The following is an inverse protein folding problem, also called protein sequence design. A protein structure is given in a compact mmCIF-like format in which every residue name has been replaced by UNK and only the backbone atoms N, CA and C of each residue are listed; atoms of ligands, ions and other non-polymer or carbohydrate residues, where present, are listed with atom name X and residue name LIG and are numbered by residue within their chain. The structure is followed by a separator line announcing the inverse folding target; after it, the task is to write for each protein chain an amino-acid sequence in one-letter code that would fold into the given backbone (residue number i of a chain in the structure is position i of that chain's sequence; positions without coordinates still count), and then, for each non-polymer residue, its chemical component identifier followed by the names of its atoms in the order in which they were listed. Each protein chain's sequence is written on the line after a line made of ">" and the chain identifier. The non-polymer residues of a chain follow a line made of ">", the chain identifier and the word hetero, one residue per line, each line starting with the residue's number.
data_IF_499084224865
#
_entry.id   IF_499084224865
#
_cell.length_a   1.000
_cell.length_b   1.000
_cell.length_c   1.000
_cell.angle_alpha   90.00
_cell.angle_beta   90.00
_cell.angle_gamma   90.00
#
_symmetry.space_group_name_H-M   'P 1'
#
loop_
_entity.id
_entity.type
_entity.pdbx_description
1 polymer ?
#
# COMPACT_ATOMS: atom_id res chain seq x y z
N UNK A 1 7.69 41.80 22.87
CA UNK A 1 6.06 41.38 23.64
C UNK A 1 5.44 40.40 22.92
N UNK A 2 5.18 40.80 21.61
CA UNK A 2 4.49 39.52 20.68
C UNK A 2 4.71 37.95 20.62
N UNK A 3 6.25 37.84 20.90
CA UNK A 3 6.76 36.72 20.78
C UNK A 3 6.30 35.70 22.16
N UNK A 4 6.74 36.73 23.40
CA UNK A 4 6.71 36.01 24.81
C UNK A 4 4.87 35.35 24.64
N UNK A 5 4.16 36.00 24.40
CA UNK A 5 2.68 36.31 24.46
C UNK A 5 2.31 35.13 23.68
N UNK A 6 2.95 34.32 22.41
CA UNK A 6 3.05 33.20 21.54
C UNK A 6 2.98 32.26 22.37
N UNK A 7 4.48 31.93 22.64
CA UNK A 7 5.02 30.94 23.64
C UNK A 7 4.24 30.45 24.32
N UNK A 8 3.62 31.50 25.89
CA UNK A 8 3.04 31.29 26.89
C UNK A 8 1.79 30.63 26.22
N UNK A 9 0.79 31.51 25.16
CA UNK A 9 -0.26 30.41 24.68
C UNK A 9 -0.05 29.12 24.24
N UNK A 10 1.38 28.60 23.57
CA UNK A 10 1.53 27.47 22.90
C UNK A 10 1.91 26.34 24.03
N UNK A 11 2.19 26.92 25.06
CA UNK A 11 3.15 25.83 26.16
C UNK A 11 1.51 25.80 27.71
N UNK A 12 0.63 26.82 27.43
CA UNK A 12 -0.59 26.49 28.25
C UNK A 12 -1.73 25.39 27.37
N UNK A 13 -1.74 25.98 26.12
CA UNK A 13 -2.15 24.69 25.24
C UNK A 13 -2.11 23.39 25.11
N UNK A 14 -0.63 23.40 25.29
CA UNK A 14 0.02 21.76 25.15
C UNK A 14 -0.09 21.14 26.66
N UNK A 15 -0.21 21.88 27.68
CA UNK A 15 -0.30 21.53 29.56
C UNK A 15 -1.49 20.86 28.90
N UNK A 16 -2.75 21.68 28.77
CA UNK A 16 -4.47 21.50 28.62
C UNK A 16 -4.52 20.27 27.65
N UNK A 17 -3.84 20.41 26.71
CA UNK A 17 -4.07 19.11 26.09
C UNK A 17 -3.57 17.75 26.31
N UNK A 18 -2.49 17.50 26.65
CA UNK A 18 -1.80 16.39 27.73
C UNK A 18 -2.69 15.80 29.04
N UNK A 19 -2.92 16.82 29.42
CA UNK A 19 -3.72 16.47 30.77
C UNK A 19 -5.11 16.22 30.20
N UNK A 20 -5.72 16.24 29.48
CA UNK A 20 -7.02 15.98 28.98
C UNK A 20 -6.87 14.60 28.33
N UNK A 21 -6.06 14.66 27.48
CA UNK A 21 -5.86 13.40 26.47
C UNK A 21 -4.69 12.25 27.41
N UNK A 22 -4.56 12.67 28.96
CA UNK A 22 -4.14 11.56 30.33
C UNK A 22 -5.35 11.40 30.66
N UNK A 23 -6.36 12.21 31.23
CA UNK A 23 -7.72 11.48 31.50
C UNK A 23 -8.54 10.84 29.98
N UNK A 24 -8.74 11.25 29.01
CA UNK A 24 -9.49 10.44 28.18
C UNK A 24 -8.76 8.63 28.19
N UNK A 25 -7.05 9.16 27.64
CA UNK A 25 -6.24 7.37 27.87
C UNK A 25 -6.70 6.56 29.71
N UNK A 26 -6.73 7.49 30.24
CA UNK A 26 -7.10 6.47 31.57
C UNK A 26 -8.56 5.90 31.94
N UNK A 27 -9.52 6.70 31.23
CA UNK A 27 -11.01 6.32 31.21
C UNK A 27 -11.38 5.97 30.41
N UNK A 28 -10.58 5.27 29.49
CA UNK A 28 -10.75 4.32 28.21
C UNK A 28 -10.35 3.38 28.50
N UNK A 29 -8.96 3.22 28.98
CA UNK A 29 -8.41 2.19 29.55
C UNK A 29 -9.17 0.74 30.93
N UNK A 30 -9.99 2.23 31.12
CA UNK A 30 -11.00 0.69 32.19
C UNK A 30 -12.62 0.44 32.08
N UNK A 31 -12.77 1.13 30.28
CA UNK A 31 -14.09 0.91 29.82
C UNK A 31 -14.00 -0.75 29.19
N UNK A 32 -14.67 -0.88 29.22
CA UNK A 32 -15.42 -2.06 28.15
C UNK A 32 -14.59 -2.18 27.30
N UNK A 33 -14.26 -1.39 26.15
CA UNK A 33 -13.33 -1.12 25.03
C UNK A 33 -11.66 -1.67 25.37
N UNK A 34 -11.22 -0.73 26.58
CA UNK A 34 -9.90 -1.07 27.08
C UNK A 34 -9.70 -2.45 27.22
N UNK A 35 -10.72 -2.94 27.97
CA UNK A 35 -10.42 -4.36 28.68
C UNK A 35 -10.72 -5.44 27.49
N UNK A 36 -11.42 -5.07 26.12
CA UNK A 36 -11.71 -5.59 25.27
C UNK A 36 -10.85 -5.72 24.49
N UNK A 37 -9.43 -4.84 24.33
CA UNK A 37 -8.53 -4.76 23.13
C UNK A 37 -7.40 -5.07 24.08
N UNK A 38 -7.60 -5.20 25.68
CA UNK A 38 -6.50 -5.69 26.49
C UNK A 38 -5.30 -4.19 26.34
N UNK A 39 -5.33 -3.30 26.66
CA UNK A 39 -4.50 -2.01 26.39
C UNK A 39 -3.61 -2.16 27.36
N UNK A 40 -4.20 -2.36 28.84
CA UNK A 40 -3.43 -2.53 30.12
C UNK A 40 -2.47 -4.16 29.99
N UNK A 41 -2.95 -4.69 29.10
CA UNK A 41 -1.26 -6.02 28.98
C UNK A 41 -0.73 -5.41 27.94
N UNK A 42 -0.98 -4.76 27.26
CA UNK A 42 0.17 -4.18 25.99
C UNK A 42 0.45 -2.89 26.13
N UNK A 43 0.48 -2.55 27.77
CA UNK A 43 1.08 -1.60 27.93
C UNK A 43 1.29 0.17 26.82
N UNK A 44 -0.03 -0.28 26.30
CA UNK A 44 -0.77 1.14 25.01
C UNK A 44 -1.24 1.87 25.67
N UNK A 45 -1.56 3.45 25.22
CA UNK A 45 -2.32 4.55 24.89
C UNK A 45 -3.44 3.88 23.95
N UNK A 46 -4.56 4.43 24.35
CA UNK A 46 -5.66 5.31 23.51
C UNK A 46 -5.39 6.08 21.98
N UNK A 47 -4.86 7.26 22.56
CA UNK A 47 -3.81 8.14 21.81
C UNK A 47 -2.91 7.28 20.87
N UNK A 48 -2.16 6.71 21.35
CA UNK A 48 -1.46 6.06 20.93
C UNK A 48 -1.56 5.05 19.63
N UNK A 49 -2.81 3.82 19.97
CA UNK A 49 -3.57 3.11 19.32
C UNK A 49 -4.11 3.81 18.29
N UNK A 50 -4.98 4.97 18.09
CA UNK A 50 -5.88 5.68 17.68
C UNK A 50 -4.54 6.56 16.23
N UNK A 51 -3.34 7.27 16.76
CA UNK A 51 -2.87 7.39 16.17
C UNK A 51 -1.69 6.49 15.24
N UNK A 52 -1.60 5.16 15.56
CA UNK A 52 -1.14 4.13 14.70
C UNK A 52 -2.42 3.79 13.78
N UNK A 53 -3.67 3.92 14.26
CA UNK A 53 -4.62 3.08 13.63
C UNK A 53 -4.99 4.52 12.19
N UNK A 54 -5.17 5.91 12.67
CA UNK A 54 -4.91 6.73 11.23
C UNK A 54 -3.71 7.02 10.73
N UNK A 55 -2.53 6.23 10.60
CA UNK A 55 -1.43 6.27 10.05
C UNK A 55 -1.59 5.26 8.79
N UNK A 56 -2.61 3.85 10.13
CA UNK A 56 -2.76 2.67 8.82
C UNK A 56 -3.65 3.34 7.52
N UNK A 57 -4.86 3.69 8.46
CA UNK A 57 -5.94 4.55 7.56
C UNK A 57 -5.35 5.25 6.19
N UNK A 58 -4.63 5.98 6.01
CA UNK A 58 -4.05 7.16 5.27
C UNK A 58 -3.43 6.07 4.24
N UNK A 59 -2.60 5.11 4.89
CA UNK A 59 -1.95 3.94 3.94
C UNK A 59 -2.83 3.68 2.79
N UNK A 60 -3.89 2.70 3.67
CA UNK A 60 -4.94 1.85 3.43
C UNK A 60 -5.76 2.68 2.27
N UNK A 61 -6.17 4.06 2.56
CA UNK A 61 -6.67 4.81 1.56
C UNK A 61 -5.85 4.75 0.60
N UNK A 62 -4.76 5.53 0.33
CA UNK A 62 -4.14 5.63 -1.10
C UNK A 62 -4.36 4.13 -1.76
N UNK A 63 -3.85 2.93 -0.95
CA UNK A 63 -3.74 1.78 -1.96
C UNK A 63 -5.20 1.39 -2.57
N UNK A 64 -6.45 2.18 -2.11
CA UNK A 64 -7.68 1.64 -2.22
C UNK A 64 -7.54 2.61 -3.92
N UNK A 65 -7.43 3.63 -3.93
CA UNK A 65 -7.14 4.38 -4.68
C UNK A 65 -6.36 4.26 -6.32
N UNK A 66 -4.89 3.80 -6.01
CA UNK A 66 -3.99 3.32 -6.36
C UNK A 66 -4.38 1.62 -7.37
N UNK A 67 -5.32 1.23 -6.38
CA UNK A 67 -5.52 -0.31 -6.85
C UNK A 67 -6.51 -0.09 -7.98
N UNK A 68 -7.62 0.79 -8.01
CA UNK A 68 -8.41 1.34 -8.91
C UNK A 68 -7.97 1.78 -9.83
N UNK A 69 -7.16 2.38 -10.00
CA UNK A 69 -6.20 3.06 -10.88
C UNK A 69 -5.53 2.12 -12.20
N UNK A 70 -5.01 1.33 -11.05
CA UNK A 70 -4.37 0.35 -12.22
C UNK A 70 -5.39 -0.94 -13.06
N UNK A 71 -6.42 -0.98 -11.94
CA UNK A 71 -7.09 -1.97 -12.66
C UNK A 71 -8.19 -1.62 -13.84
N UNK A 72 -8.19 0.40 -13.76
CA UNK A 72 -9.24 0.85 -14.56
C UNK A 72 -7.99 0.92 -16.16
N UNK A 73 -6.98 1.02 -15.91
CA UNK A 73 -6.00 0.92 -17.17
C UNK A 73 -5.90 -0.17 -18.19
N UNK A 74 -6.76 -1.55 -17.51
CA UNK A 74 -6.96 -2.76 -18.28
C UNK A 74 -8.18 -2.58 -19.29
N UNK A 75 -9.06 -0.97 -19.11
CA UNK A 75 -10.22 -1.30 -19.62
C UNK A 75 -11.52 -1.39 -18.64
N UNK A 76 -11.22 -2.17 -17.69
CA UNK A 76 -12.22 -2.60 -16.95
C UNK A 76 -13.63 -3.93 -17.64
N UNK A 77 -14.48 -3.36 -17.54
CA UNK A 77 -15.76 -4.24 -17.86
C UNK A 77 -16.31 -3.58 -19.27
N UNK A 78 -15.44 -2.11 -19.69
CA UNK A 78 -15.29 -1.36 -20.94
C UNK A 78 -15.53 -1.39 -22.08
N UNK A 79 -16.37 -1.37 -22.90
CA UNK A 79 -16.38 -2.23 -24.03
C UNK A 79 -16.59 -1.06 -25.45
N UNK A 80 -16.24 -1.31 -26.91
CA UNK A 80 -16.84 -0.57 -27.64
C UNK A 80 -18.47 -0.52 -27.87
N UNK A 81 -18.78 -1.10 -27.27
CA UNK A 81 -20.27 -0.19 -26.76
C UNK A 81 -20.67 1.18 -26.51
N UNK A 82 -19.74 1.18 -25.09
CA UNK A 82 -19.78 2.44 -24.33
C UNK A 82 -19.36 3.47 -24.86
N UNK A 83 -18.70 3.37 -26.13
CA UNK A 83 -18.66 4.41 -27.06
C UNK A 83 -19.73 5.32 -27.42
N UNK A 84 -19.51 7.24 -27.26
CA UNK A 84 -20.70 7.49 -28.06
C UNK A 84 -19.92 7.82 -29.34
N UNK A 85 -21.99 7.58 -30.15
CA UNK A 85 -21.32 8.41 -31.97
C UNK A 85 -20.82 9.42 -32.00
N UNK A 86 -19.66 9.48 -32.74
CA UNK A 86 -19.07 11.44 -32.88
C UNK A 86 -19.67 11.49 -34.43
N UNK A 87 -20.81 12.60 -34.24
CA UNK A 87 -21.21 12.82 -35.54
C UNK A 87 -20.14 14.16 -35.65
N UNK A 88 -20.12 14.15 -36.84
CA UNK A 88 -19.41 15.08 -37.78
C UNK A 88 -19.78 16.40 -37.96
N UNK A 89 -20.95 16.67 -38.34
CA UNK A 89 -21.42 18.18 -38.33
C UNK A 89 -22.78 18.45 -37.28
N UNK A 90 -22.70 19.05 -36.20
CA UNK A 90 -23.45 19.27 -35.04
C UNK A 90 -25.25 19.89 -35.43
N UNK A 91 -25.18 20.35 -36.77
CA UNK A 91 -26.24 20.56 -37.10
C UNK A 91 -27.28 19.60 -37.77
N UNK A 92 -27.11 18.68 -38.38
CA UNK A 92 -27.18 17.45 -39.14
C UNK A 92 -26.60 16.36 -39.20
N UNK A 93 -26.60 15.71 -37.48
CA UNK A 93 -26.00 14.36 -37.57
C UNK A 93 -26.65 13.24 -38.86
N UNK A 94 -26.20 13.51 -39.81
CA UNK A 94 -26.17 12.33 -40.87
C UNK A 94 -25.44 11.05 -41.08
N UNK A 95 -24.35 11.15 -40.51
CA UNK A 95 -23.48 10.22 -40.27
C UNK A 95 -22.89 9.60 -38.94
N UNK A 96 -23.63 8.42 -38.52
CA UNK A 96 -23.01 7.88 -37.33
C UNK A 96 -22.12 6.67 -37.54
N UNK A 97 -21.04 6.88 -37.59
CA UNK A 97 -19.67 5.79 -37.48
C UNK A 97 -20.05 5.23 -36.62
N UNK A 98 -20.17 3.54 -36.89
CA UNK A 98 -20.42 2.59 -35.98
C UNK A 98 -18.94 2.76 -34.89
N UNK A 99 -18.95 2.59 -34.07
CA UNK A 99 -17.42 2.81 -32.50
C UNK A 99 -16.80 1.62 -32.97
N UNK A 100 -15.78 2.50 -33.88
CA UNK A 100 -14.32 0.90 -34.13
C UNK A 100 -13.87 0.52 -32.80
N UNK A 101 -13.16 -0.46 -32.85
CA UNK A 101 -12.18 -0.45 -31.75
C UNK A 101 -10.94 0.41 -31.29
N UNK A 102 -10.63 1.64 -32.71
CA UNK A 102 -10.22 2.43 -31.99
C UNK A 102 -11.01 3.40 -31.39
N UNK A 103 -11.80 3.88 -30.92
CA UNK A 103 -12.42 4.61 -29.88
C UNK A 103 -11.65 4.50 -28.11
N UNK A 104 -11.32 3.49 -28.22
CA UNK A 104 -10.33 2.76 -26.81
C UNK A 104 -9.53 3.51 -26.55
N UNK A 105 -8.70 4.18 -27.68
CA UNK A 105 -6.93 4.37 -27.69
C UNK A 105 -7.17 6.15 -27.90
N UNK A 106 -6.05 6.59 -27.63
CA UNK A 106 -5.78 8.06 -27.28
C UNK A 106 -6.04 8.57 -28.92
N UNK A 107 -6.48 9.72 -29.12
CA UNK A 107 -7.70 10.00 -28.04
C UNK A 107 -9.00 9.70 -27.85
N UNK A 108 -8.87 9.33 -26.33
CA UNK A 108 -10.27 8.20 -26.17
C UNK A 108 -11.23 8.93 -26.09
N UNK A 109 -12.72 8.46 -27.08
CA UNK A 109 -13.94 8.50 -26.59
C UNK A 109 -14.48 9.00 -25.12
N UNK A 110 -15.00 10.52 -25.36
CA UNK A 110 -15.95 10.89 -24.37
C UNK A 110 -16.81 9.58 -23.59
N UNK A 111 -17.43 8.88 -24.35
CA UNK A 111 -18.78 7.53 -23.64
C UNK A 111 -17.39 6.89 -23.18
N UNK A 112 -16.48 6.40 -23.59
CA UNK A 112 -15.45 5.23 -22.94
C UNK A 112 -15.04 5.88 -21.83
N UNK A 113 -14.41 7.23 -22.03
CA UNK A 113 -13.76 8.02 -20.87
C UNK A 113 -15.04 7.94 -19.45
N UNK A 114 -16.28 8.57 -19.49
CA UNK A 114 -17.14 8.02 -18.56
C UNK A 114 -17.00 6.46 -18.27
N UNK A 115 -17.39 5.75 -19.65
CA UNK A 115 -17.30 4.30 -18.43
C UNK A 115 -16.20 3.93 -17.81
N UNK A 116 -15.09 4.21 -18.05
CA UNK A 116 -13.58 4.44 -17.33
C UNK A 116 -13.69 4.99 -15.56
N UNK A 117 -14.32 6.18 -16.13
CA UNK A 117 -14.45 6.99 -14.51
C UNK A 117 -16.09 5.91 -13.82
N UNK A 118 -16.88 5.86 -14.02
CA UNK A 118 -17.45 5.02 -13.55
C UNK A 118 -17.12 4.03 -12.65
N UNK A 119 -16.30 2.97 -13.64
CA UNK A 119 -15.77 1.76 -13.60
C UNK A 119 -14.77 1.92 -11.92
N UNK A 120 -13.89 3.02 -12.20
CA UNK A 120 -13.17 3.46 -11.16
C UNK A 120 -13.79 3.89 -9.61
N UNK A 121 -14.70 4.03 -9.64
CA UNK A 121 -15.43 4.80 -8.28
C UNK A 121 -15.86 3.02 -7.63
N UNK A 122 -16.60 2.44 -8.90
CA UNK A 122 -16.78 1.30 -8.10
C UNK A 122 -16.19 -0.16 -7.39
N UNK A 123 -14.79 0.02 -8.28
CA UNK A 123 -13.78 -0.42 -8.11
C UNK A 123 -13.62 0.28 -6.23
N UNK A 124 -13.07 1.33 -6.01
CA UNK A 124 -12.74 2.21 -4.73
C UNK A 124 -13.80 1.38 -4.10
N UNK A 125 -15.21 2.01 -4.18
CA UNK A 125 -16.34 1.36 -3.04
C UNK A 125 -16.56 -0.48 -3.15
N UNK A 126 -16.30 -0.99 -4.08
CA UNK A 126 -16.38 -2.61 -3.95
C UNK A 126 -15.26 -3.34 -3.47
N UNK A 127 -13.91 -2.51 -3.31
CA UNK A 127 -12.55 -2.79 -2.13
C UNK A 127 -13.41 -2.37 -1.22
N UNK A 128 -13.39 -0.96 -0.49
CA UNK A 128 -13.63 -0.78 0.55
C UNK A 128 -14.52 -1.70 1.59
N UNK A 129 -15.82 -2.15 0.64
CA UNK A 129 -16.99 -2.76 1.24
C UNK A 129 -16.24 -4.27 1.70
N UNK A 130 -15.20 -4.93 0.89
CA UNK A 130 -14.78 -6.04 1.35
C UNK A 130 -13.79 -6.16 2.40
N UNK A 131 -12.83 -5.29 1.78
CA UNK A 131 -11.99 -4.96 2.88
C UNK A 131 -12.38 -4.31 4.49
N UNK A 132 -13.60 -3.55 4.46
CA UNK A 132 -14.05 -3.52 5.53
C UNK A 132 -15.16 -5.02 6.20
N UNK A 133 -15.32 -5.71 5.52
CA UNK A 133 -16.07 -6.91 5.72
C UNK A 133 -15.05 -8.22 6.20
N UNK A 134 -13.86 -8.07 5.44
CA UNK A 134 -13.11 -8.86 5.83
C UNK A 134 -11.90 -8.56 7.39
N UNK A 135 -11.58 -7.15 7.21
CA UNK A 135 -11.27 -6.87 8.55
C UNK A 135 -12.11 -6.88 10.02
N UNK A 136 -13.93 -6.51 9.58
CA UNK A 136 -14.54 -6.67 10.87
C UNK A 136 -14.52 -8.56 11.47
N UNK A 137 -14.32 -9.45 10.47
CA UNK A 137 -14.44 -10.55 10.51
C UNK A 137 -13.12 -10.94 10.98
N UNK A 138 -12.13 -10.31 10.72
CA UNK A 138 -11.10 -11.33 11.27
C UNK A 138 -10.72 -10.45 12.45
N UNK A 139 -11.01 -9.00 12.56
CA UNK A 139 -10.80 -8.71 14.59
C UNK A 139 -11.57 -9.09 15.42
N UNK A 140 -13.18 -9.43 14.91
CA UNK A 140 -13.89 -10.02 15.89
C UNK A 140 -13.54 -11.21 16.55
N UNK A 141 -13.23 -12.65 15.26
CA UNK A 141 -12.95 -13.88 15.49
C UNK A 141 -11.60 -14.11 15.82
N UNK A 142 -10.99 -13.16 15.69
CA UNK A 142 -9.20 -13.95 15.44
C UNK A 142 -8.35 -13.00 16.53
N UNK A 143 -9.36 -11.54 16.98
CA UNK A 143 -8.22 -11.04 17.88
C UNK A 143 -7.58 -10.70 17.90
N UNK A 144 -7.03 -10.26 16.45
CA UNK A 144 -5.62 -9.79 16.12
C UNK A 144 -5.52 -8.72 15.02
N UNK A 145 -5.24 -7.19 15.25
CA UNK A 145 -6.03 -6.36 14.35
C UNK A 145 -4.50 -6.43 13.06
N UNK A 146 -4.97 -7.12 12.57
CA UNK A 146 -3.94 -7.16 11.18
C UNK A 146 -4.97 -6.35 10.14
N UNK A 147 -4.49 -5.67 9.60
CA UNK A 147 -5.11 -4.73 8.19
C UNK A 147 -4.09 -5.53 7.19
N UNK A 148 -6.19 -5.88 6.83
CA UNK A 148 -5.86 -6.84 5.19
C UNK A 148 -6.16 -5.70 4.07
N UNK A 149 -4.77 -5.75 3.07
CA UNK A 149 -4.85 -4.89 1.82
C UNK A 149 -4.83 -5.42 0.76
N UNK A 150 -5.84 -5.40 -0.83
CA UNK A 150 -5.24 -6.06 -1.77
C UNK A 150 -3.94 -5.61 -1.53
N UNK A 151 -3.06 -6.63 -2.65
CA UNK A 151 -1.76 -7.04 -3.20
C UNK A 151 -1.84 -5.86 -4.26
N UNK A 152 -0.70 -4.83 -4.69
CA UNK A 152 -0.54 -4.05 -5.77
C UNK A 152 0.18 -4.89 -6.82
N UNK A 153 0.93 -5.90 -6.50
CA UNK A 153 1.80 -7.08 -7.57
C UNK A 153 0.62 -7.31 -8.87
N UNK A 154 -0.05 -8.43 -7.95
CA UNK A 154 -1.16 -9.15 -9.03
C UNK A 154 -2.43 -8.67 -9.02
N UNK A 155 -2.69 -7.34 -9.03
CA UNK A 155 -3.59 -6.19 -9.95
C UNK A 155 -2.61 -5.42 -11.26
N UNK A 156 -1.47 -5.45 -10.93
CA UNK A 156 -0.22 -4.91 -12.03
C UNK A 156 -0.31 -5.78 -13.11
N UNK A 157 -0.09 -7.40 -12.46
CA UNK A 157 -0.05 -8.14 -13.57
C UNK A 157 -0.60 -8.79 -14.16
N UNK A 158 -1.97 -8.50 -13.67
CA UNK A 158 -3.53 -9.09 -14.29
C UNK A 158 -3.83 -7.85 -15.18
N UNK A 159 -3.55 -6.30 -14.73
CA UNK A 159 -4.07 -5.01 -15.97
C UNK A 159 -2.64 -5.14 -16.93
N UNK A 160 -1.68 -4.80 -16.67
CA UNK A 160 -0.60 -5.00 -17.79
C UNK A 160 -0.35 -6.19 -18.34
N UNK A 161 -0.74 -7.71 -18.02
CA UNK A 161 0.15 -8.61 -18.18
C UNK A 161 -1.04 -9.55 -19.17
N UNK A 162 -2.11 -9.62 -18.32
CA UNK A 162 -2.92 -10.67 -18.59
C UNK A 162 -4.00 -10.40 -19.55
N UNK A 163 -4.79 -8.81 -19.32
CA UNK A 163 -5.65 -8.42 -20.06
C UNK A 163 -5.03 -6.99 -20.78
N UNK A 164 -3.98 -6.64 -20.88
CA UNK A 164 -3.40 -5.52 -21.49
C UNK A 164 -3.83 -3.88 -21.19
N UNK A 165 -3.89 -3.45 -21.64
CA UNK A 165 -3.92 -1.87 -21.89
C UNK A 165 -5.13 -1.94 -22.35
N UNK A 166 -6.64 -0.98 -22.32
CA UNK A 166 -7.68 -1.14 -22.37
C UNK A 166 -8.41 -2.78 -23.13
N UNK A 167 -7.73 -3.42 -22.42
CA UNK A 167 -8.43 -4.87 -22.94
C UNK A 167 -7.53 -5.21 -24.96
N UNK A 168 -6.18 -4.62 -24.71
CA UNK A 168 -5.12 -4.96 -26.12
C UNK A 168 -4.72 -6.52 -25.70
N UNK A 169 -4.65 -7.11 -24.78
CA UNK A 169 -3.84 -8.68 -24.15
C UNK A 169 -4.40 -9.69 -24.92
N UNK A 170 -3.85 -10.53 -24.67
CA UNK A 170 -4.78 -12.04 -25.07
C UNK A 170 -5.88 -12.68 -24.57
N UNK A 171 -6.18 -12.31 -23.31
CA UNK A 171 -7.11 -12.26 -22.36
C UNK A 171 -8.03 -11.69 -22.60
N UNK A 172 -9.91 -11.97 -23.23
CA UNK A 172 -11.00 -10.44 -22.23
C UNK A 172 -11.19 -10.28 -20.73
N UNK A 173 -11.45 -9.23 -20.49
CA UNK A 173 -11.13 -9.20 -19.33
C UNK A 173 -12.34 -9.88 -18.15
N UNK A 174 -13.29 -10.52 -18.85
CA UNK A 174 -14.36 -11.42 -18.20
C UNK A 174 -13.63 -12.91 -17.74
N UNK A 175 -12.50 -13.48 -18.64
CA UNK A 175 -12.24 -14.61 -18.64
C UNK A 175 -11.34 -14.42 -17.52
N UNK A 176 -10.42 -13.09 -17.28
CA UNK A 176 -9.80 -13.59 -16.87
C UNK A 176 -10.12 -13.14 -15.47
N UNK A 177 -10.94 -12.38 -15.15
CA UNK A 177 -11.80 -12.22 -14.16
C UNK A 177 -12.55 -13.47 -13.18
N UNK A 178 -12.75 -14.06 -14.10
CA UNK A 178 -12.98 -15.87 -13.70
C UNK A 178 -12.12 -16.53 -13.59
N UNK A 179 -11.24 -16.76 -13.78
CA UNK A 179 -9.72 -17.37 -13.79
C UNK A 179 -9.41 -16.85 -11.80
N UNK A 180 -9.10 -15.33 -12.00
CA UNK A 180 -8.90 -14.89 -11.02
C UNK A 180 -9.77 -15.13 -9.43
N UNK A 181 -11.24 -15.68 -9.55
CA UNK A 181 -12.56 -16.29 -8.87
C UNK A 181 -11.87 -17.33 -8.18
N UNK A 182 -11.85 -18.11 -9.41
CA UNK A 182 -11.09 -19.24 -8.94
C UNK A 182 -10.07 -19.80 -8.63
N UNK A 183 -8.74 -19.42 -8.73
CA UNK A 183 -7.78 -19.12 -7.87
C UNK A 183 -8.12 -18.46 -6.36
N UNK A 184 -8.67 -17.40 -6.10
CA UNK A 184 -9.38 -17.36 -4.54
C UNK A 184 -10.17 -18.26 -4.25
N UNK A 185 -11.11 -19.06 -4.71
CA UNK A 185 -12.04 -20.20 -4.34
C UNK A 185 -10.72 -21.23 -4.00
N UNK A 186 -9.90 -21.55 -4.92
CA UNK A 186 -8.68 -22.68 -4.52
C UNK A 186 -7.97 -22.21 -3.21
N UNK A 187 -7.51 -21.11 -3.14
CA UNK A 187 -6.72 -20.65 -2.33
C UNK A 187 -7.00 -21.12 -0.85
N UNK A 188 -9.01 -20.60 -0.63
CA UNK A 188 -9.67 -20.24 0.22
C UNK A 188 -9.70 -22.06 0.82
N UNK A 189 -10.33 -23.25 -0.06
CA UNK A 189 -9.90 -24.67 0.43
C UNK A 189 -8.86 -25.05 0.80
N UNK A 190 -7.77 -24.39 0.32
CA UNK A 190 -6.24 -25.07 0.50
C UNK A 190 -6.21 -24.51 2.15
N UNK A 191 -6.67 -23.42 2.48
CA UNK A 191 -6.55 -22.27 3.73
C UNK A 191 -7.57 -23.39 4.76
N UNK A 192 -8.43 -23.96 4.26
CA UNK A 192 -9.25 -24.30 5.13
C UNK A 192 -8.82 -25.97 5.94
N UNK A 193 -7.90 -26.34 4.53
CA UNK A 193 -7.27 -28.09 4.67
C UNK A 193 -6.04 -27.70 5.71
N UNK A 194 -5.58 -26.72 5.88
CA UNK A 194 -4.70 -25.81 6.84
C UNK A 194 -3.10 -26.42 6.47
N UNK A 195 -2.61 -25.97 5.15
CA UNK A 195 -1.79 -26.22 3.96
C UNK A 195 -0.56 -25.41 4.82
N UNK A 196 -1.47 -24.13 4.91
CA UNK A 196 -0.77 -22.95 5.26
C UNK A 196 0.19 -22.62 6.07
N UNK A 197 -0.05 -23.84 7.41
CA UNK A 197 1.28 -23.82 8.33
C UNK A 197 2.34 -24.69 7.79
N UNK A 198 2.03 -25.99 7.01
CA UNK A 198 2.64 -26.92 6.51
C UNK A 198 3.71 -25.86 5.82
N UNK A 199 3.49 -25.23 4.57
CA UNK A 199 4.14 -24.60 3.59
C UNK A 199 5.17 -23.16 4.21
N UNK A 200 4.36 -22.99 5.84
CA UNK A 200 5.76 -22.06 6.41
C UNK A 200 6.89 -23.27 7.39
N UNK A 201 6.65 -24.24 7.07
CA UNK A 201 7.35 -24.96 7.46
C UNK A 201 8.49 -25.71 6.87
N UNK A 202 8.30 -25.48 5.33
CA UNK A 202 9.06 -25.94 4.08
C UNK A 202 9.91 -25.11 3.75
N UNK A 203 9.82 -23.81 4.23
CA UNK A 203 10.56 -22.29 4.09
C UNK A 203 12.19 -23.01 4.64
N UNK A 204 13.06 -23.17 4.10
CA UNK A 204 14.53 -22.65 4.18
C UNK A 204 14.69 -22.09 5.26
N UNK A 205 15.50 -21.84 6.41
CA UNK A 205 16.40 -20.95 7.71
C UNK A 205 16.98 -20.08 7.04
N UNK A 206 18.22 -20.26 5.81
CA UNK A 206 19.37 -19.84 5.29
C UNK A 206 18.46 -18.31 4.69
N UNK A 207 17.38 -17.93 4.43
CA UNK A 207 16.71 -16.75 4.07
C UNK A 207 16.62 -15.90 5.17
N UNK A 208 15.61 -16.48 5.97
CA UNK A 208 14.99 -15.64 7.55
C UNK A 208 16.58 -15.13 8.04
N UNK A 209 17.66 -16.04 8.20
CA UNK A 209 18.98 -15.66 9.10
C UNK A 209 19.88 -14.84 8.26
N UNK A 210 19.74 -14.43 7.19
CA UNK A 210 20.52 -13.79 6.14
C UNK A 210 20.05 -12.55 6.59
N UNK A 211 18.64 -11.85 6.42
CA UNK A 211 17.96 -10.86 6.64
C UNK A 211 17.68 -10.38 8.33
N UNK A 212 17.94 -11.22 9.07
CA UNK A 212 18.47 -10.75 10.89
C UNK A 212 19.41 -10.10 10.84
N UNK A 213 20.67 -10.79 9.88
CA UNK A 213 21.97 -10.64 10.10
C UNK A 213 22.40 -9.22 9.35
N UNK A 214 21.49 -8.89 8.14
CA UNK A 214 21.59 -7.89 7.56
C UNK A 214 21.01 -6.88 8.63
N UNK A 215 20.33 -7.05 9.18
CA UNK A 215 19.36 -5.64 9.94
C UNK A 215 19.99 -5.52 11.50
N UNK A 216 20.88 -6.66 11.69
CA UNK A 216 21.57 -6.08 13.41
C UNK A 216 23.05 -5.85 13.04
N UNK A 217 23.79 -5.87 12.01
CA UNK A 217 25.26 -4.93 11.46
C UNK A 217 24.61 -2.95 11.83
N UNK A 218 23.20 -2.60 11.85
CA UNK A 218 23.48 -1.20 12.27
C UNK A 218 22.48 -0.70 14.04
N UNK A 219 22.97 -1.40 14.73
CA UNK A 219 23.46 -0.53 15.86
C UNK A 219 24.45 0.27 16.18
N UNK A 220 23.38 1.49 15.32
CA UNK A 220 24.54 3.19 15.57
C UNK A 220 24.39 3.87 15.00
N UNK A 221 23.60 4.63 14.24
CA UNK A 221 23.15 5.87 13.62
C UNK A 221 22.16 6.19 14.13
N UNK A 222 21.90 6.67 15.39
CA UNK A 222 21.43 7.80 16.09
C UNK A 222 22.04 8.05 17.71
N UNK A 223 22.66 8.88 17.95
CA UNK A 223 23.70 9.15 18.65
C UNK A 223 23.87 10.32 18.59
N UNK A 224 23.20 11.43 19.00
CA UNK A 224 23.54 12.91 18.52
C UNK A 224 25.01 12.73 19.11
N UNK A 225 25.88 14.05 18.76
CA UNK A 225 27.11 14.24 19.19
C UNK A 225 27.13 15.09 20.04
N UNK A 226 27.19 14.46 21.43
CA UNK A 226 27.85 15.04 22.80
C UNK A 226 29.36 15.20 22.74
N UNK A 227 30.18 16.49 22.58
CA UNK A 227 31.21 17.10 22.75
C UNK A 227 31.82 16.28 23.38
N UNK A 228 33.24 16.15 22.66
CA UNK A 228 34.47 15.25 24.01
C UNK A 228 35.54 14.75 22.92
N UNK A 229 36.68 15.17 22.51
CA UNK A 229 38.53 14.46 22.20
C UNK A 229 39.02 13.22 21.83
N UNK A 230 39.10 13.84 20.94
CA UNK A 230 40.62 13.04 20.48
C UNK A 230 40.53 11.54 20.82
N UNK A 231 40.70 11.36 19.39
CA UNK A 231 41.41 9.77 18.95
C UNK A 231 41.47 9.11 17.69
N UNK A 232 42.45 9.63 17.00
CA UNK A 232 42.42 8.69 15.32
C UNK A 232 41.82 7.11 15.09
N UNK A 233 41.34 7.17 14.02
CA UNK A 233 40.56 6.27 13.13
C UNK A 233 42.28 5.25 13.07
N UNK A 234 42.52 3.66 13.22
CA UNK A 234 43.34 2.76 12.60
C UNK A 234 42.77 2.41 11.76
N UNK A 235 43.36 2.21 10.26
CA UNK A 235 42.34 1.47 9.20
C UNK A 235 43.52 0.07 9.04
N UNK A 236 42.32 -0.78 8.96
CA UNK A 236 43.56 -2.35 8.86
C UNK A 236 42.55 -2.99 7.91
N UNK A 237 43.35 -3.77 6.61
CA UNK A 237 43.22 -4.17 5.46
C UNK A 237 43.18 -5.47 5.79
N UNK A 238 42.27 -6.33 5.30
CA UNK A 238 42.71 -7.90 5.07
C UNK A 238 41.57 -8.29 4.07
N UNK A 239 42.23 -8.24 2.91
CA UNK A 239 42.12 -9.72 1.86
C UNK A 239 41.07 -10.38 1.68
N UNK A 240 40.58 -10.09 0.40
CA UNK A 240 40.15 -11.24 -0.66
C UNK A 240 40.02 -12.61 -0.29
N UNK A 241 38.56 -13.28 -1.17
CA UNK A 241 38.56 -14.15 -1.88
C UNK A 241 37.48 -14.26 -2.46
N UNK A 242 37.12 -14.20 -4.07
CA UNK A 242 36.26 -14.46 -5.03
C UNK A 242 34.61 -15.76 -4.83
N UNK A 243 34.01 -15.76 -4.76
CA UNK A 243 33.38 -15.50 -6.45
C UNK A 243 31.72 -15.28 -6.86
N UNK A 244 31.84 -15.42 -8.12
CA UNK A 244 31.12 -14.30 -8.95
C UNK A 244 29.17 -15.40 -9.06
N UNK A 245 28.42 -14.35 -8.72
CA UNK A 245 27.37 -14.54 -9.90
C UNK A 245 26.44 -13.56 -10.18
N UNK A 246 26.89 -12.93 -11.42
CA UNK A 246 26.07 -11.76 -11.95
C UNK A 246 25.15 -11.63 -12.29
N UNK A 247 24.04 -11.23 -12.51
CA UNK A 247 23.60 -10.33 -13.86
C UNK A 247 23.42 -9.03 -13.51
N UNK A 248 23.98 -8.20 -14.54
CA UNK A 248 23.94 -6.52 -15.07
C UNK A 248 21.89 -6.35 -14.57
N UNK A 249 21.33 -5.50 -14.27
CA UNK A 249 21.94 -4.19 -14.23
C UNK A 249 20.97 -3.24 -14.18
N UNK A 250 21.33 -1.99 -13.09
CA UNK A 250 20.97 -0.79 -13.46
C UNK A 250 21.96 -0.16 -12.21
N UNK A 251 22.76 0.66 -12.84
CA UNK A 251 23.66 1.61 -12.63
C UNK A 251 23.33 2.74 -11.77
N UNK A 252 24.42 2.65 -10.10
CA UNK A 252 24.62 4.37 -9.62
C UNK A 252 26.17 4.69 -9.64
N UNK A 253 26.33 5.18 -10.50
CA UNK A 253 27.75 6.13 -10.33
C UNK A 253 27.90 7.13 -9.31
N UNK A 254 29.10 6.90 -8.86
CA UNK A 254 29.67 7.47 -7.35
C UNK A 254 30.47 9.27 -8.34
N UNK A 255 29.82 10.12 -7.37
CA UNK A 255 30.77 11.38 -7.79
C UNK A 255 31.39 11.62 -6.56
N UNK A 256 32.90 12.09 -6.44
CA UNK A 256 33.83 12.43 -5.34
C UNK A 256 33.32 13.60 -4.97
N UNK A 257 33.00 13.72 -3.54
CA UNK A 257 33.07 15.26 -2.73
C UNK A 257 35.24 15.44 -2.64
N UNK A 258 35.51 16.53 -3.44
CA UNK A 258 36.52 17.65 -3.58
C UNK A 258 36.60 18.30 -2.09
N UNK A 259 37.24 18.26 -1.47
CA UNK A 259 37.95 19.48 -0.40
C UNK A 259 37.65 19.62 0.44
N UNK A 260 38.30 19.03 1.72
CA UNK A 260 38.65 19.61 3.20
C UNK A 260 40.07 20.22 3.33
N UNK A 261 39.86 21.66 3.37
CA UNK A 261 41.54 22.07 4.00
C UNK A 261 41.08 22.15 4.91
#
# INVERSE_FOLDING_TARGET
>A
MEIENQNNNKLSLSTRWDSTLTRLNSSIAHSRLGKHFKLLDRNTTFTTELRAGTATFLTMAYILAANATILTDSGGPCSVSDCTPICSNPPSCTTTHLPDSSCKFPPVNPGYALCLQTTRRDLIVATAASSLLGCLIMGLFANLPLALAPGMGTNAYFAYTVVGFHGSGNLPYRTALAAVFLEGLLFLLISAVGLRAQLAKLVPKPCSDLLLRRNRTLPGLYRTPERTGNRACRVQPLHSRHHRCLPHLLTCFPRPCRNCR
#
